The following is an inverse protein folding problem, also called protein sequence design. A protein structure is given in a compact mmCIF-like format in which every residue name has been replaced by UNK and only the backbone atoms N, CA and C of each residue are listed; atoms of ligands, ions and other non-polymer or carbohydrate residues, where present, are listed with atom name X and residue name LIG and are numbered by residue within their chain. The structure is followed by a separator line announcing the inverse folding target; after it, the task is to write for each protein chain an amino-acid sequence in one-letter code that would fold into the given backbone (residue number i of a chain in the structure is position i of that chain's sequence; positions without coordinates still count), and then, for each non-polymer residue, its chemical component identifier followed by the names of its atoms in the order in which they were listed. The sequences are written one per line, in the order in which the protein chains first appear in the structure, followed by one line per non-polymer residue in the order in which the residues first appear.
data_IF_732467206287
#
_entry.id   IF_732467206287
#
_cell.length_a   1.000
_cell.length_b   1.000
_cell.length_c   1.000
_cell.angle_alpha   90.00
_cell.angle_beta   90.00
_cell.angle_gamma   90.00
#
_symmetry.space_group_name_H-M   'P 1'
#
loop_
_entity.id
_entity.type
_entity.pdbx_description
1 polymer ?
#
# COMPACT_ATOMS: atom_id res chain seq x y z
N UNK A 1 -4.64 23.92 0.94
CA UNK A 1 -5.04 22.86 0.84
C UNK A 1 -6.05 22.78 -0.40
N UNK A 2 -5.77 21.99 -1.40
CA UNK A 2 -6.30 22.04 -2.50
C UNK A 2 -7.84 21.02 -2.16
N UNK A 3 -9.26 21.31 -2.10
CA UNK A 3 -10.26 20.19 -2.61
C UNK A 3 -10.54 20.31 -3.89
N UNK A 4 -10.84 18.65 -4.71
CA UNK A 4 -11.05 19.14 -5.48
C UNK A 4 -12.41 18.03 -5.62
N UNK A 5 -13.78 17.87 -6.65
CA UNK A 5 -14.52 16.94 -6.86
C UNK A 5 -13.99 16.16 -8.25
N UNK A 6 -14.03 14.53 -7.88
CA UNK A 6 -13.40 13.66 -8.53
C UNK A 6 -14.96 12.88 -8.75
N UNK A 7 -14.67 12.61 -10.22
CA UNK A 7 -15.98 11.52 -10.45
C UNK A 7 -14.99 9.88 -10.54
N UNK A 8 -15.72 9.12 -10.08
CA UNK A 8 -15.87 7.54 -10.14
C UNK A 8 -15.74 7.21 -11.71
N UNK A 9 -14.52 6.94 -12.22
CA UNK A 9 -14.72 6.10 -13.33
C UNK A 9 -14.83 4.90 -12.97
N UNK A 10 -14.82 3.78 -12.41
CA UNK A 10 -14.56 2.41 -12.35
C UNK A 10 -14.45 2.01 -11.00
N UNK A 11 -14.64 0.77 -10.59
CA UNK A 11 -14.67 -0.19 -9.43
C UNK A 11 -13.89 -1.56 -9.89
N UNK A 12 -13.27 -2.27 -9.77
CA UNK A 12 -12.70 -3.32 -9.63
C UNK A 12 -12.05 -4.11 -8.56
N UNK A 13 -12.18 -5.45 -8.61
CA UNK A 13 -12.06 -6.45 -7.49
C UNK A 13 -10.18 -6.82 -8.31
N UNK A 14 -9.44 -6.32 -7.28
CA UNK A 14 -8.32 -6.65 -7.10
C UNK A 14 -7.41 -7.84 -6.27
N UNK A 15 -8.47 -7.91 -5.17
CA UNK A 15 -8.24 -9.20 -4.53
C UNK A 15 -9.58 -9.78 -4.11
N UNK A 16 -9.49 -10.76 -3.41
CA UNK A 16 -10.52 -11.44 -1.79
C UNK A 16 -10.55 -10.60 -1.31
N UNK A 17 -11.99 -10.09 -1.26
CA UNK A 17 -12.61 -8.89 -0.18
C UNK A 17 -11.86 -7.90 -0.58
N UNK A 18 -11.30 -7.39 -1.67
CA UNK A 18 -10.66 -6.25 -1.52
C UNK A 18 -10.85 -5.44 -3.42
N UNK A 19 -11.55 -3.69 -3.02
CA UNK A 19 -11.92 -3.45 -4.20
C UNK A 19 -11.07 -2.15 -4.08
N UNK A 20 -11.11 -1.72 -5.72
CA UNK A 20 -9.83 -0.53 -6.07
C UNK A 20 -11.05 0.24 -7.18
N UNK A 21 -10.80 2.05 -6.32
CA UNK A 21 -11.65 2.53 -7.06
C UNK A 21 -10.90 3.46 -7.85
N UNK A 22 -11.33 3.94 -9.33
CA UNK A 22 -10.35 4.63 -10.07
C UNK A 22 -11.20 6.07 -10.48
N UNK A 23 -10.81 7.30 -10.00
CA UNK A 23 -11.13 8.32 -10.39
C UNK A 23 -10.54 9.60 -11.13
N UNK A 24 -11.23 10.32 -11.60
CA UNK A 24 -10.17 11.40 -12.27
C UNK A 24 -9.81 12.17 -11.87
N UNK A 25 -8.19 12.16 -12.38
CA UNK A 25 -7.07 13.29 -11.90
C UNK A 25 -7.76 14.28 -11.74
N UNK A 26 -7.39 15.61 -11.18
CA UNK A 26 -7.80 16.74 -11.12
C UNK A 26 -6.95 17.17 -11.62
N UNK A 27 -7.35 18.67 -12.79
CA UNK A 27 -6.19 19.40 -13.43
C UNK A 27 -5.52 19.64 -12.30
N UNK A 28 -3.60 19.57 -12.78
CA UNK A 28 -2.53 20.33 -12.24
C UNK A 28 -2.36 19.67 -10.29
N UNK A 29 -3.14 18.36 -10.18
CA UNK A 29 -3.04 17.94 -8.82
C UNK A 29 -1.57 16.87 -8.68
N UNK A 30 -0.76 17.35 -8.46
CA UNK A 30 0.40 16.87 -7.91
C UNK A 30 0.51 16.00 -6.95
N UNK A 31 1.50 14.94 -6.70
CA UNK A 31 1.37 14.09 -5.47
C UNK A 31 2.76 13.43 -5.76
N UNK A 32 3.36 13.12 -4.40
CA UNK A 32 4.89 12.38 -4.26
C UNK A 32 4.08 10.60 -3.90
N UNK A 33 4.57 9.77 -4.44
CA UNK A 33 4.05 8.36 -4.98
C UNK A 33 4.35 7.88 -2.62
N UNK A 34 3.12 7.31 -2.84
CA UNK A 34 3.27 6.73 -1.33
C UNK A 34 2.57 7.51 -0.29
N UNK A 35 1.74 9.29 -0.74
CA UNK A 35 1.02 10.13 -0.61
C UNK A 35 -0.47 9.70 0.04
N UNK A 36 -0.81 10.13 0.71
CA UNK A 36 -2.54 9.56 0.74
C UNK A 36 -3.38 10.81 0.31
N UNK A 37 -4.61 10.60 0.56
CA UNK A 37 -5.60 11.80 0.03
C UNK A 37 -6.50 11.41 1.04
N UNK A 38 -7.65 12.37 1.72
CA UNK A 38 -9.14 12.57 1.86
C UNK A 38 -10.22 11.92 1.15
N UNK A 39 -11.09 11.41 1.00
CA UNK A 39 -12.16 10.52 -0.09
C UNK A 39 -12.74 10.94 1.11
N UNK A 40 -14.48 11.83 0.65
CA UNK A 40 -15.29 12.10 1.44
C UNK A 40 -16.43 11.97 0.22
N UNK A 41 -17.61 11.55 0.69
CA UNK A 41 -18.93 10.85 0.02
C UNK A 41 -19.63 12.32 0.08
N UNK A 42 -20.13 12.57 -0.80
CA UNK A 42 -21.46 13.50 -1.08
C UNK A 42 -22.65 13.08 -0.42
N UNK A 43 -23.88 13.69 0.65
CA UNK A 43 -24.72 13.11 0.96
C UNK A 43 -25.19 11.70 1.31
N UNK A 44 -23.62 11.00 1.44
CA UNK A 44 -24.26 9.57 1.60
C UNK A 44 -25.66 9.06 2.11
N UNK A 45 -26.08 7.53 2.15
CA UNK A 45 -27.43 7.25 2.55
C UNK A 45 -27.19 6.70 3.76
N UNK A 46 -25.97 6.39 3.84
CA UNK A 46 -25.28 5.95 5.76
C UNK A 46 -24.06 6.23 6.18
N UNK A 47 -23.84 6.68 7.26
CA UNK A 47 -22.75 7.22 7.73
C UNK A 47 -22.33 6.28 9.17
N UNK A 48 -21.33 6.39 9.61
CA UNK A 48 -20.58 5.98 10.90
C UNK A 48 -20.18 7.00 11.88
N UNK A 49 -19.24 6.89 12.99
CA UNK A 49 -18.77 7.47 13.78
C UNK A 49 -17.48 8.43 13.21
N UNK A 50 -16.55 7.90 12.36
CA UNK A 50 -15.77 8.60 11.34
C UNK A 50 -16.57 9.25 10.44
N UNK A 51 -17.45 9.61 10.49
CA UNK A 51 -18.31 10.48 9.54
C UNK A 51 -18.21 10.38 7.55
N UNK A 52 -18.49 11.07 6.89
CA UNK A 52 -18.73 10.62 5.52
C UNK A 52 -17.09 10.88 4.87
N UNK A 53 -16.16 10.44 5.35
CA UNK A 53 -14.93 11.06 4.49
C UNK A 53 -13.78 10.13 5.72
N UNK A 54 -12.73 9.42 4.61
CA UNK A 54 -11.72 8.80 5.11
C UNK A 54 -10.55 8.87 4.43
N UNK A 55 -9.25 8.83 5.15
CA UNK A 55 -8.18 8.81 4.64
C UNK A 55 -7.53 7.40 3.64
N UNK A 56 -7.15 7.57 2.33
CA UNK A 56 -6.76 6.63 1.68
C UNK A 56 -5.27 6.82 0.94
N UNK A 57 -4.75 5.99 1.16
CA UNK A 57 -3.39 5.69 0.21
C UNK A 57 -3.68 6.13 -1.01
N UNK A 58 -2.88 6.85 -1.97
CA UNK A 58 -2.82 6.69 -3.37
C UNK A 58 -1.84 5.80 -3.98
N UNK A 59 -2.87 4.79 -4.00
CA UNK A 59 -2.04 3.57 -4.79
C UNK A 59 -1.94 3.73 -6.49
N UNK A 60 -2.16 4.80 -7.49
CA UNK A 60 -1.75 5.15 -8.05
C UNK A 60 -0.15 5.63 -8.35
N UNK A 61 0.76 5.83 -9.25
CA UNK A 61 1.65 6.29 -9.16
C UNK A 61 1.48 7.46 -9.58
N UNK A 62 2.44 8.40 -9.23
CA UNK A 62 2.17 10.16 -10.04
C UNK A 62 1.54 10.14 -11.52
N UNK A 63 3.07 9.48 -11.67
CA UNK A 63 2.42 9.39 -13.47
C UNK A 63 1.40 8.94 -14.02
N UNK A 64 0.34 8.23 -13.44
CA UNK A 64 -0.88 7.79 -13.43
C UNK A 64 -1.69 8.63 -14.03
N UNK A 65 -2.77 8.73 -15.08
CA UNK A 65 -3.32 9.54 -15.38
C UNK A 65 -4.63 9.51 -14.75
N UNK A 66 -5.36 8.43 -14.00
CA UNK A 66 -6.05 7.96 -13.15
C UNK A 66 -5.61 8.10 -11.41
N UNK A 67 -6.57 8.70 -10.70
CA UNK A 67 -6.02 8.18 -8.90
C UNK A 67 -6.74 7.08 -9.17
N UNK A 68 -6.24 6.19 -8.17
CA UNK A 68 -6.23 4.71 -7.37
C UNK A 68 -5.96 4.85 -6.23
N UNK A 69 -7.06 4.58 -5.58
CA UNK A 69 -7.72 3.97 -4.13
C UNK A 69 -7.76 2.92 -3.91
N UNK A 70 -7.60 2.04 -2.66
CA UNK A 70 -7.79 0.50 -2.82
C UNK A 70 -8.12 0.37 -1.51
N UNK A 71 -9.44 -0.51 -1.01
CA UNK A 71 -9.68 -0.91 0.32
C UNK A 71 -10.17 -2.55 0.51
N UNK A 72 -9.41 -3.33 1.71
CA UNK A 72 -10.59 -4.01 2.19
C UNK A 72 -11.97 -3.78 2.15
N UNK A 73 -12.55 -4.36 1.77
CA UNK A 73 -14.57 -4.96 2.32
C UNK A 73 -14.50 -5.00 3.62
N UNK A 74 -14.88 -4.25 4.65
CA UNK A 74 -15.12 -4.80 5.74
C UNK A 74 -16.67 -3.64 6.36
N UNK A 75 -17.00 -4.21 7.49
CA UNK A 75 -18.52 -3.50 8.12
C UNK A 75 -18.65 -1.96 8.16
N UNK A 76 -18.05 -1.22 7.57
CA UNK A 76 -17.85 0.19 7.73
C UNK A 76 -18.82 0.75 6.61
N UNK A 77 -20.13 1.36 7.36
CA UNK A 77 -20.97 2.45 6.74
C UNK A 77 -19.95 3.26 5.37
N UNK A 78 -18.99 4.41 5.62
CA UNK A 78 -18.18 4.04 4.43
C UNK A 78 -18.18 2.99 3.21
N UNK A 79 -17.74 1.91 3.63
CA UNK A 79 -17.05 1.14 2.75
C UNK A 79 -18.04 0.42 2.17
N UNK A 80 -19.25 0.39 2.63
CA UNK A 80 -20.59 0.02 1.91
C UNK A 80 -21.24 0.71 0.79
N UNK A 81 -21.42 2.25 1.61
CA UNK A 81 -21.52 3.28 -0.19
C UNK A 81 -20.34 3.16 -0.77
N UNK A 82 -19.36 3.41 -0.70
CA UNK A 82 -18.24 3.05 -1.62
C UNK A 82 -18.01 1.99 -2.77
N UNK A 83 -18.67 0.61 -1.79
CA UNK A 83 -18.60 -0.85 -3.24
C UNK A 83 -19.98 -0.61 -3.63
N UNK A 84 -20.97 0.53 -3.42
CA UNK A 84 -22.53 0.41 -4.33
C UNK A 84 -21.88 2.21 -5.26
N UNK A 85 -21.26 2.71 -5.11
CA UNK A 85 -20.97 3.64 -6.24
C UNK A 85 -20.79 3.01 -7.64
N UNK A 86 -21.63 4.29 -8.01
CA UNK A 86 -22.00 3.90 -9.84
C UNK A 86 -21.01 4.54 -10.66
N UNK A 87 -20.13 4.35 -11.80
CA UNK A 87 -19.35 5.02 -12.56
C UNK A 87 -20.01 6.17 -12.35
N UNK A 88 -19.41 7.64 -12.91
CA UNK A 88 -19.79 9.12 -12.52
C UNK A 88 -20.19 9.88 -10.84
N UNK A 89 -20.26 8.80 -10.25
CA UNK A 89 -20.43 9.05 -8.78
C UNK A 89 -19.31 10.38 -8.44
N UNK A 90 -19.86 11.44 -8.00
CA UNK A 90 -18.75 12.57 -7.69
C UNK A 90 -18.24 12.67 -6.04
N UNK A 91 -17.23 12.48 -5.45
CA UNK A 91 -16.96 12.95 -4.49
C UNK A 91 -15.93 13.57 -4.32
N UNK A 92 -15.64 14.22 -3.31
CA UNK A 92 -14.74 15.18 -2.55
C UNK A 92 -13.55 14.54 -2.42
N UNK A 93 -11.83 14.83 -2.97
CA UNK A 93 -11.01 14.55 -2.54
C UNK A 93 -10.11 16.03 -1.82
N UNK A 94 -9.75 15.84 -0.87
CA UNK A 94 -8.60 16.75 0.20
C UNK A 94 -7.80 15.66 0.04
N UNK A 95 -6.20 16.82 -0.25
CA UNK A 95 -4.91 16.48 -0.26
C UNK A 95 -3.90 16.94 -1.11
N UNK A 96 -2.91 16.37 -1.51
CA UNK A 96 -2.34 15.01 -0.77
C UNK A 96 -2.05 15.45 0.37
N UNK A 97 -1.75 14.48 1.04
CA UNK A 97 -1.26 14.67 2.86
C UNK A 97 0.15 13.47 2.77
N UNK A 98 0.59 13.42 3.66
CA UNK A 98 1.71 12.42 4.20
C UNK A 98 3.17 12.37 4.12
N UNK A 99 3.99 12.07 4.19
CA UNK A 99 5.43 12.00 4.19
C UNK A 99 6.01 10.63 3.72
N UNK A 100 5.06 9.63 3.58
CA UNK A 100 5.31 8.10 3.35
C UNK A 100 5.90 8.24 2.03
N UNK A 101 7.25 8.19 1.62
CA UNK A 101 7.69 8.52 0.30
C UNK A 101 9.26 7.64 0.27
N UNK A 102 8.97 7.18 -0.41
CA UNK A 102 10.69 5.96 -1.23
C UNK A 102 11.89 7.01 -0.94
N UNK A 103 12.90 6.96 -0.75
CA UNK A 103 13.98 8.19 -0.86
C UNK A 103 15.14 7.92 -1.86
N UNK A 104 15.43 8.62 -2.38
CA UNK A 104 16.36 8.51 -3.77
C UNK A 104 17.98 8.25 -3.88
N UNK A 105 18.50 8.14 -1.81
CA UNK A 105 19.84 7.63 -2.34
C UNK A 105 19.88 6.11 -2.72
N UNK A 106 20.94 5.78 -3.42
CA UNK A 106 21.17 4.38 -4.18
C UNK A 106 22.35 3.79 -3.06
N UNK A 107 23.50 4.54 -2.62
CA UNK A 107 23.89 4.03 -1.44
C UNK A 107 23.12 3.43 -0.25
N UNK A 108 22.09 4.14 0.20
CA UNK A 108 20.91 3.62 1.28
C UNK A 108 20.30 2.25 0.90
N UNK A 109 19.95 1.16 1.22
CA UNK A 109 19.11 0.32 0.80
C UNK A 109 17.37 0.57 1.54
N UNK A 110 16.87 0.34 0.65
CA UNK A 110 15.16 0.50 1.65
C UNK A 110 14.45 -0.88 1.43
N UNK A 111 14.34 -1.08 2.98
CA UNK A 111 13.38 -2.47 3.11
C UNK A 111 12.06 -2.64 3.04
N UNK A 112 10.98 -2.80 2.00
CA UNK A 112 9.35 -2.13 2.51
C UNK A 112 9.03 -3.36 3.10
N UNK A 113 8.02 -3.29 4.12
CA UNK A 113 7.49 -4.31 4.86
C UNK A 113 6.01 -4.05 4.76
N UNK A 114 5.38 -4.79 4.12
CA UNK A 114 3.54 -4.64 4.18
C UNK A 114 2.90 -5.74 4.17
N UNK A 115 1.84 -5.50 4.75
CA UNK A 115 0.25 -6.82 4.80
C UNK A 115 -0.72 -6.23 4.22
N UNK A 116 -1.59 -7.08 3.77
CA UNK A 116 -3.07 -6.72 3.35
C UNK A 116 -2.74 -5.86 2.35
N UNK A 117 -3.66 -4.75 2.90
CA UNK A 117 -4.16 -3.96 2.00
C UNK A 117 -2.73 -2.59 2.24
N UNK A 118 -2.02 -2.20 2.94
CA UNK A 118 -1.11 -1.40 3.46
C UNK A 118 -0.09 -1.46 2.04
N UNK A 119 -0.10 -2.38 1.12
CA UNK A 119 0.61 -2.53 0.08
C UNK A 119 0.51 -1.27 -0.85
N UNK A 120 -0.76 -0.43 -0.47
CA UNK A 120 -1.26 0.70 -1.49
C UNK A 120 -0.32 1.78 -1.50
N UNK A 121 0.50 2.32 -0.71
CA UNK A 121 1.26 3.15 -0.93
C UNK A 121 2.64 2.47 -1.53
N UNK A 122 3.16 1.65 -1.07
CA UNK A 122 3.96 0.71 -1.77
C UNK A 122 3.83 0.47 -3.64
N UNK A 123 2.81 0.23 -3.59
CA UNK A 123 2.24 0.30 -5.04
C UNK A 123 2.93 1.30 -5.58
N UNK A 124 1.85 2.58 -5.56
CA UNK A 124 2.68 3.63 -6.01
C UNK A 124 4.03 4.17 -5.96
N UNK A 125 4.92 3.68 -5.07
CA UNK A 125 6.44 3.82 -4.99
C UNK A 125 6.95 3.01 -5.90
N UNK A 126 6.58 2.00 -5.75
CA UNK A 126 7.44 1.02 -6.64
C UNK A 126 6.88 1.15 -8.50
N UNK A 127 5.66 1.57 -8.58
CA UNK A 127 5.31 1.72 -10.09
C UNK A 127 6.05 2.91 -10.70
N UNK A 128 6.21 4.20 -9.53
CA UNK A 128 6.85 5.75 -9.78
C UNK A 128 8.66 5.20 -10.04
N UNK A 129 8.95 4.53 -9.24
CA UNK A 129 10.46 4.40 -9.33
C UNK A 129 10.17 3.44 -10.63
N UNK A 130 9.80 2.53 -11.11
CA UNK A 130 9.80 1.87 -12.18
C UNK A 130 9.34 2.94 -13.86
N UNK A 131 8.74 3.69 -13.26
CA UNK A 131 8.39 4.58 -14.37
C UNK A 131 9.90 5.46 -14.52
N UNK A 132 10.65 5.60 -13.28
CA UNK A 132 11.55 6.84 -13.46
C UNK A 132 13.32 6.04 -13.64
N UNK A 133 12.80 4.94 -13.67
CA UNK A 133 13.97 3.65 -13.91
C UNK A 133 14.91 3.62 -12.47
N UNK A 134 14.81 4.48 -11.51
CA UNK A 134 15.18 4.83 -10.33
C UNK A 134 14.67 4.39 -8.83
N UNK A 135 15.22 3.85 -8.32
CA UNK A 135 15.16 3.19 -7.26
C UNK A 135 16.87 3.05 -6.43
N UNK A 136 16.53 3.28 -4.65
CA UNK A 136 17.75 2.35 -4.34
C UNK A 136 17.81 0.78 -4.18
N UNK A 137 18.70 0.49 -3.71
CA UNK A 137 18.37 -1.40 -3.88
C UNK A 137 17.41 -1.45 -3.11
N UNK A 138 16.07 -2.20 -3.13
CA UNK A 138 14.82 -2.65 -2.54
C UNK A 138 14.94 -4.54 -2.30
N UNK A 139 14.29 -4.70 -1.32
CA UNK A 139 13.78 -5.92 -0.47
C UNK A 139 12.27 -5.34 -0.03
N UNK A 140 11.24 -6.04 -0.82
CA UNK A 140 10.12 -6.04 -0.29
C UNK A 140 9.33 -7.37 0.11
N UNK A 141 9.24 -6.97 1.44
CA UNK A 141 7.99 -8.31 1.80
C UNK A 141 6.87 -7.89 1.86
N UNK A 142 6.23 -8.55 1.39
CA UNK A 142 4.57 -8.85 1.55
C UNK A 142 3.83 -9.67 1.74
N UNK A 143 3.32 -9.45 2.97
CA UNK A 143 2.64 -10.67 3.69
C UNK A 143 1.11 -10.94 3.61
N UNK A 144 0.78 -12.03 2.88
CA UNK A 144 -0.76 -12.51 3.18
C UNK A 144 -1.19 -13.74 3.31
N UNK A 145 -2.52 -13.81 3.88
CA UNK A 145 -2.90 -15.01 4.28
C UNK A 145 -2.61 -15.84 3.03
N UNK A 146 -3.64 -15.61 1.93
CA UNK A 146 -3.30 -16.98 0.75
C UNK A 146 -2.74 -15.82 -0.37
N UNK A 147 -2.85 -16.30 -1.67
CA UNK A 147 -2.62 -15.44 -3.06
C UNK A 147 -3.66 -14.97 -3.27
N UNK A 148 -5.17 -15.38 -2.96
CA UNK A 148 -6.22 -14.93 -3.59
C UNK A 148 -6.18 -13.49 -2.65
N UNK A 149 -6.01 -13.27 -1.56
CA UNK A 149 -5.80 -12.39 -0.51
C UNK A 149 -4.99 -10.71 -1.31
N UNK A 150 -3.97 -11.26 -2.23
CA UNK A 150 -2.82 -10.46 -2.10
C UNK A 150 -2.69 -9.70 -3.19
N UNK A 151 -3.33 -8.02 -2.96
CA UNK A 151 -3.87 -7.22 -3.82
C UNK A 151 -2.51 -6.77 -4.38
N UNK A 152 -2.66 -6.43 -5.96
CA UNK A 152 -1.60 -6.15 -6.42
C UNK A 152 0.01 -6.76 -6.48
N UNK A 153 -0.06 -8.11 -6.50
CA UNK A 153 0.75 -9.04 -6.50
C UNK A 153 1.76 -9.00 -8.02
N UNK A 154 1.12 -8.96 -8.94
CA UNK A 154 1.41 -8.84 -9.95
C UNK A 154 2.02 -7.51 -10.67
N UNK A 155 1.29 -6.72 -10.34
CA UNK A 155 2.11 -5.42 -10.23
C UNK A 155 3.50 -5.13 -9.38
N UNK A 156 3.32 -5.78 -8.05
CA UNK A 156 4.56 -5.58 -7.35
C UNK A 156 5.69 -6.65 -8.32
N UNK A 157 5.17 -7.49 -8.67
CA UNK A 157 6.38 -8.85 -9.46
C UNK A 157 6.90 -7.88 -10.49
N UNK A 158 6.02 -7.34 -11.52
CA UNK A 158 6.65 -7.22 -12.77
C UNK A 158 7.60 -5.21 -12.50
N UNK A 159 6.79 -4.77 -11.32
CA UNK A 159 8.09 -3.62 -10.90
C UNK A 159 9.22 -4.01 -11.02
N UNK A 160 9.62 -4.91 -9.42
CA UNK A 160 10.92 -5.48 -9.20
C UNK A 160 11.66 -6.40 -10.49
N UNK A 161 10.95 -7.05 -10.55
CA UNK A 161 11.36 -7.72 -12.11
C UNK A 161 12.23 -6.78 -13.19
N UNK A 162 11.34 -5.47 -13.31
CA UNK A 162 12.02 -4.28 -13.93
C UNK A 162 13.12 -3.50 -13.97
N UNK A 163 13.38 -3.42 -12.06
CA UNK A 163 14.20 -2.48 -11.44
C UNK A 163 15.40 -3.57 -11.02
N UNK A 164 16.50 -2.59 -11.60
CA UNK A 164 17.56 -3.15 -10.95
C UNK A 164 17.65 -3.11 -9.48
N UNK A 165 18.14 -4.35 -9.20
CA UNK A 165 18.50 -4.83 -7.57
C UNK A 165 16.71 -4.49 -6.72
N UNK A 166 15.78 -4.89 -7.07
CA UNK A 166 14.88 -5.40 -6.74
C UNK A 166 14.17 -6.39 -6.00
N UNK A 167 14.11 -6.79 -5.05
CA UNK A 167 14.14 -7.91 -4.49
C UNK A 167 12.32 -8.16 -4.04
N UNK A 168 11.22 -8.70 -4.76
CA UNK A 168 10.22 -9.01 -3.87
C UNK A 168 10.11 -10.77 -3.24
N UNK A 169 9.57 -10.33 -2.12
CA UNK A 169 8.88 -11.50 -1.02
C UNK A 169 8.10 -11.76 -0.92
N UNK A 170 6.87 -12.22 -1.43
CA UNK A 170 5.87 -12.55 -1.04
C UNK A 170 5.67 -13.85 0.01
N UNK A 171 4.88 -13.40 1.37
CA UNK A 171 4.83 -14.90 2.01
C UNK A 171 3.67 -15.12 2.49
N UNK A 172 2.75 -16.34 2.61
CA UNK A 172 1.60 -16.92 2.84
C UNK A 172 1.12 -17.17 4.12
N UNK A 173 0.69 -16.91 4.42
CA UNK A 173 1.02 -17.65 5.95
C UNK A 173 -0.44 -18.49 6.37
N UNK A 174 -1.61 -18.17 5.61
CA UNK A 174 -2.47 -19.94 5.35
C UNK A 174 -2.98 -20.55 4.23
N UNK A 175 -1.79 -21.22 3.66
CA UNK A 175 -1.79 -21.89 2.22
C UNK A 175 -3.09 -23.09 2.03
N UNK A 176 -2.75 -23.67 3.88
CA UNK A 176 -3.92 -25.03 3.63
C UNK A 176 -5.21 -23.86 3.32
N UNK A 177 -5.40 -22.99 3.20
CA UNK A 177 -6.91 -22.47 3.13
C UNK A 177 -7.33 -21.90 1.33
N UNK A 178 -6.07 -21.96 1.13
CA UNK A 178 -5.57 -21.79 -0.11
C UNK A 178 -6.17 -22.59 -1.41
N UNK A 179 -6.34 -22.06 -2.16
CA UNK A 179 -7.09 -22.93 -3.60
C UNK A 179 -5.91 -22.48 -5.09
N UNK A 180 -4.83 -22.07 -4.63
CA UNK A 180 -3.64 -21.85 -5.47
C UNK A 180 -2.44 -22.52 -4.84
N UNK A 181 -1.73 -22.61 -5.82
CA UNK A 181 -0.30 -23.11 -5.82
C UNK A 181 0.49 -22.29 -5.25
N UNK A 182 1.18 -22.35 -4.25
CA UNK A 182 2.18 -21.73 -3.98
C UNK A 182 3.84 -21.98 -4.24
N UNK A 183 4.74 -21.18 -4.76
CA UNK A 183 6.01 -21.72 -4.38
C UNK A 183 7.19 -20.56 -3.54
N UNK A 184 6.11 -19.73 -3.12
CA UNK A 184 7.33 -18.99 -2.42
C UNK A 184 7.20 -19.13 -1.06
N UNK A 185 7.57 -17.63 -0.25
CA UNK A 185 7.75 -18.23 1.63
C UNK A 185 6.48 -18.35 1.64
N UNK A 186 6.32 -18.97 2.69
CA UNK A 186 5.13 -19.08 3.62
C UNK A 186 5.74 -19.32 5.45
N UNK A 187 4.64 -18.39 6.08
CA UNK A 187 4.49 -18.19 7.41
C UNK A 187 4.69 -16.63 7.60
N UNK A 188 4.57 -16.51 9.30
CA UNK A 188 4.68 -14.73 9.53
C UNK A 188 6.32 -15.03 9.03
N UNK A 189 6.17 -13.13 9.06
CA UNK A 189 7.94 -12.41 8.73
C UNK A 189 8.22 -12.65 9.83
N UNK A 190 9.25 -13.04 10.07
CA UNK A 190 10.16 -12.82 11.54
C UNK A 190 11.26 -12.45 10.93
N UNK A 191 12.44 -12.48 12.14
CA UNK A 191 14.04 -12.34 12.24
C UNK A 191 14.96 -13.76 11.00
N UNK A 192 14.31 -14.69 10.90
CA UNK A 192 15.13 -16.20 9.94
C UNK A 192 14.66 -15.17 8.54
N UNK A 193 13.44 -15.08 8.53
CA UNK A 193 13.09 -14.52 6.82
C UNK A 193 13.63 -13.01 6.55
N UNK A 194 13.47 -12.60 7.43
CA UNK A 194 14.40 -11.00 7.06
C UNK A 194 15.32 -10.96 7.08
N UNK A 195 16.72 -11.90 7.60
CA UNK A 195 17.57 -12.40 7.47
C UNK A 195 18.58 -12.91 6.33
N UNK A 196 17.59 -14.24 5.49
CA UNK A 196 17.59 -14.85 4.64
C UNK A 196 17.56 -13.27 3.35
N UNK A 197 17.26 -12.46 2.91
CA UNK A 197 17.03 -11.32 2.09
C UNK A 197 17.68 -10.18 2.56
N UNK A 198 18.27 -9.92 3.58
CA UNK A 198 18.97 -8.60 4.41
C UNK A 198 19.35 -8.92 5.07
N UNK A 199 20.97 -9.28 4.53
CA UNK A 199 22.22 -9.66 5.25
C UNK A 199 22.34 -8.61 6.56
N UNK A 200 22.17 -7.27 6.41
CA UNK A 200 22.73 -6.28 7.04
C UNK A 200 21.31 -5.63 7.74
N UNK A 201 20.52 -5.79 8.56
CA UNK A 201 19.57 -5.08 9.02
C UNK A 201 19.98 -3.87 9.81
N UNK A 202 21.51 -3.15 10.11
CA UNK A 202 21.81 -1.65 10.49
C UNK A 202 21.50 -0.90 9.81
N UNK A 203 21.85 -1.41 8.12
CA UNK A 203 22.11 -0.15 7.02
C UNK A 203 20.44 0.22 5.90
N UNK A 204 19.65 -0.29 6.27
CA UNK A 204 18.66 -0.04 5.18
C UNK A 204 18.15 0.78 5.88
N UNK A 205 16.92 1.74 5.04
CA UNK A 205 15.63 2.50 5.56
C UNK A 205 14.44 1.51 5.39
N UNK A 206 13.55 1.41 6.49
CA UNK A 206 12.76 0.45 6.39
C UNK A 206 11.51 1.39 6.22
N UNK A 207 10.51 0.67 5.92
CA UNK A 207 8.88 1.24 5.62
C UNK A 207 7.70 0.20 5.83
N UNK A 208 7.23 0.32 7.37
CA UNK A 208 6.38 -0.62 7.72
C UNK A 208 4.72 0.13 7.20
N UNK A 209 4.18 -0.70 6.23
CA UNK A 209 2.39 -0.52 6.25
C UNK A 209 1.68 -1.60 6.52
N UNK A 210 1.03 -1.70 6.91
CA UNK A 210 -0.04 -2.68 7.01
C UNK A 210 -1.26 -2.92 8.26
N UNK A 211 -1.75 -4.06 8.79
CA UNK A 211 -1.84 -4.81 9.77
C UNK A 211 -1.31 -4.06 11.26
N UNK A 212 -2.40 -3.61 12.18
CA UNK A 212 -1.44 -2.75 13.13
C UNK A 212 -0.82 -3.97 14.27
N UNK A 213 -1.14 -4.93 14.21
CA UNK A 213 -0.75 -5.93 14.78
C UNK A 213 0.58 -6.69 13.91
N UNK A 214 1.21 -6.91 12.89
CA UNK A 214 2.36 -6.87 12.13
C UNK A 214 2.70 -5.69 11.66
N UNK A 215 2.82 -4.20 11.95
CA UNK A 215 3.47 -3.33 11.98
C UNK A 215 4.20 -3.27 13.37
N UNK A 216 3.43 -3.22 14.15
CA UNK A 216 4.04 -3.53 15.33
C UNK A 216 4.97 -4.53 15.90
N UNK A 217 4.63 -5.75 15.63
CA UNK A 217 5.82 -6.24 15.61
C UNK A 217 6.89 -6.52 14.91
N UNK A 218 7.44 -5.87 13.63
CA UNK A 218 7.76 -5.55 12.83
C UNK A 218 8.74 -4.73 13.38
N UNK A 219 8.51 -3.41 13.73
CA UNK A 219 9.07 -2.26 14.30
C UNK A 219 9.55 -2.68 15.81
N UNK A 220 9.21 -3.37 16.59
CA UNK A 220 9.80 -4.29 18.20
C UNK A 220 10.79 -5.26 17.45
N UNK A 221 10.57 -6.12 16.26
CA UNK A 221 11.62 -7.12 15.69
C UNK A 221 13.23 -5.76 15.38
N UNK A 222 12.49 -5.13 14.68
CA UNK A 222 13.71 -4.31 14.05
C UNK A 222 14.53 -3.58 15.20
N UNK A 223 14.00 -3.10 16.16
CA UNK A 223 14.71 -2.14 16.96
C UNK A 223 15.33 -3.26 18.18
N UNK A 224 14.78 -4.47 18.47
CA UNK A 224 15.93 -5.80 19.17
C UNK A 224 16.90 -6.24 18.15
N UNK A 225 16.69 -5.97 17.15
CA UNK A 225 18.02 -6.21 15.71
C UNK A 225 18.63 -5.10 15.59
N UNK A 226 18.56 -3.40 16.42
CA UNK A 226 19.38 -2.57 17.12
C UNK A 226 19.61 -1.90 16.16
N UNK A 227 18.04 -1.64 15.13
CA UNK A 227 17.85 -0.67 14.29
C UNK A 227 17.12 1.10 15.03
N UNK A 228 17.54 1.58 14.44
CA UNK A 228 17.22 2.95 15.59
C UNK A 228 15.74 3.66 15.07
N UNK A 229 15.03 4.10 15.60
CA UNK A 229 13.80 4.54 14.92
C UNK A 229 13.77 5.50 13.97
N UNK A 230 14.61 6.51 13.70
CA UNK A 230 14.74 6.93 12.91
C UNK A 230 15.16 7.05 11.64
N UNK A 231 15.48 5.40 11.30
CA UNK A 231 15.50 4.71 10.38
C UNK A 231 14.35 3.42 10.01
N UNK A 232 13.35 4.11 10.67
CA UNK A 232 11.90 2.92 11.05
C UNK A 232 10.62 3.77 10.32
N UNK A 233 10.13 3.86 8.96
CA UNK A 233 9.24 4.81 8.38
C UNK A 233 8.12 3.98 8.60
N UNK A 234 7.13 4.60 9.60
CA UNK A 234 5.65 3.84 9.29
C UNK A 234 4.75 4.77 9.00
N UNK A 235 3.31 3.83 8.41
CA UNK A 235 2.30 4.43 7.75
C UNK A 235 1.05 3.95 8.80
N UNK A 236 0.45 4.54 9.04
CA UNK A 236 -0.58 4.04 9.85
C UNK A 236 -1.85 4.70 9.68
N UNK A 237 -2.82 3.99 8.59
CA UNK A 237 -4.29 4.68 8.84
C UNK A 237 -5.03 3.72 9.39
N UNK A 238 -6.12 4.62 10.18
CA UNK A 238 -7.16 3.84 11.01
C UNK A 238 -8.38 3.66 10.20
N UNK A 239 -7.82 2.54 9.18
CA UNK A 239 -9.04 2.15 8.14
C UNK A 239 -9.04 1.06 7.92
N UNK A 240 -8.37 0.15 8.69
CA UNK A 240 -8.63 -1.83 8.82
C UNK A 240 -10.22 -2.07 8.66
#
# INVERSE_FOLDING_TARGET
MASSTITLIRSQKVAEGTLALYFEKPAGFEFKAGQCARLQLIDPPETDEQGNGRIFSLASAPFEKELMMATRLRQSAFKRVLAGLAPGTELVLKGPYGSFTLHHDQAVPAVLITGGIGVTPLRSMLLQARHERQAPPLVVFYANRRPEDAAFLDDLTLACNELPHCTLVPTMTRMAESGRPWQGETGYLDQAMLARYVPDLSRPLYYLDGPPGMVDAMQRLLNRAGVADDNIRVEEFAGY
#
